data_IF_543345557066
#
_entry.id   IF_543345557066
#
_cell.length_a   1.000
_cell.length_b   1.000
_cell.length_c   1.000
_cell.angle_alpha   90.00
_cell.angle_beta   90.00
_cell.angle_gamma   90.00
#
_symmetry.space_group_name_H-M   'P 1'
#
loop_
_entity.id
_entity.type
_entity.pdbx_description
1 polymer ?
#
# COMPACT_ATOMS: atom_id res chain seq x y z
N UNK A 1 13.33 10.68 -1.28
CA UNK A 1 13.02 8.90 -1.37
C UNK A 1 12.83 8.38 -3.01
N UNK A 2 13.08 8.06 -3.36
CA UNK A 2 12.87 7.07 -4.78
C UNK A 2 12.01 5.96 -4.45
N UNK A 3 11.24 5.87 -5.62
CA UNK A 3 9.91 4.68 -5.06
C UNK A 3 10.79 3.12 -5.50
N UNK A 4 11.99 3.51 -6.22
CA UNK A 4 13.15 2.43 -6.55
C UNK A 4 13.75 1.69 -4.97
N UNK A 5 13.39 1.92 -3.86
CA UNK A 5 13.85 1.46 -2.74
C UNK A 5 12.81 0.16 -1.65
N UNK A 6 11.58 -0.08 -2.61
CA UNK A 6 10.58 -0.15 -1.13
C UNK A 6 10.10 -1.82 -2.11
N UNK A 7 9.91 -2.35 -1.58
CA UNK A 7 9.84 -4.19 -1.33
C UNK A 7 8.43 -4.28 -0.63
N UNK A 8 7.89 -5.42 -1.51
CA UNK A 8 6.58 -6.15 -1.14
C UNK A 8 6.87 -6.41 0.33
N UNK A 9 5.54 -6.10 0.86
CA UNK A 9 5.65 -5.85 2.63
C UNK A 9 5.76 -4.74 3.14
N UNK A 10 6.42 -3.50 2.76
CA UNK A 10 6.80 -2.47 3.17
C UNK A 10 5.60 -1.45 3.84
N UNK A 11 5.48 -0.60 4.44
CA UNK A 11 4.36 0.05 4.69
C UNK A 11 4.95 1.29 4.25
N UNK A 12 3.58 1.91 3.14
CA UNK A 12 4.13 3.64 3.32
C UNK A 12 2.83 4.19 3.73
N UNK A 13 3.06 5.71 3.90
CA UNK A 13 2.05 6.54 4.47
C UNK A 13 2.06 7.53 4.00
N UNK A 14 0.68 7.87 2.80
CA UNK A 14 0.66 9.10 2.05
C UNK A 14 -0.09 10.29 3.24
N UNK A 15 0.86 11.52 3.34
CA UNK A 15 0.24 12.57 3.80
C UNK A 15 -1.20 13.19 2.91
N UNK A 16 -2.24 13.13 4.07
CA UNK A 16 -3.19 14.06 2.84
C UNK A 16 -3.49 15.46 3.68
N UNK A 17 -2.69 15.49 4.64
CA UNK A 17 -2.77 17.21 5.35
C UNK A 17 -3.69 17.15 6.60
N UNK A 18 -4.84 16.28 6.47
CA UNK A 18 -5.17 15.86 8.12
C UNK A 18 -5.87 14.83 8.01
N UNK A 19 -5.14 14.19 7.65
CA UNK A 19 -5.12 12.16 8.13
C UNK A 19 -3.62 12.15 6.74
N UNK A 20 -3.99 10.35 7.78
CA UNK A 20 -2.50 9.79 6.84
C UNK A 20 -3.46 8.53 6.42
N UNK A 21 -3.13 8.46 5.17
CA UNK A 21 -3.65 7.11 4.35
C UNK A 21 -2.32 5.76 4.50
N UNK A 22 -2.62 4.63 5.19
CA UNK A 22 -1.33 3.91 5.34
C UNK A 22 -1.84 2.45 3.92
N UNK A 23 -1.09 2.23 3.65
CA UNK A 23 -0.81 1.24 2.68
C UNK A 23 0.30 0.14 2.45
N UNK A 24 0.06 -0.78 2.65
CA UNK A 24 1.06 -2.11 1.94
C UNK A 24 1.16 -2.46 0.89
N UNK A 25 2.89 -2.12 0.67
CA UNK A 25 3.56 -2.54 -1.05
C UNK A 25 2.90 -3.94 -1.23
N UNK A 26 3.14 -4.23 -2.32
CA UNK A 26 2.45 -5.65 -3.27
C UNK A 26 3.78 -6.12 -3.94
N UNK A 27 3.43 -7.09 -3.90
CA UNK A 27 4.55 -7.83 -4.90
C UNK A 27 4.23 -7.99 -6.36
N UNK A 28 2.66 -7.04 -6.63
CA UNK A 28 2.39 -7.37 -8.00
C UNK A 28 2.61 -5.45 -8.58
N UNK A 29 3.30 -5.25 -9.67
CA UNK A 29 3.63 -3.98 -10.25
C UNK A 29 2.42 -3.81 -11.18
N UNK A 30 1.67 -2.30 -11.35
CA UNK A 30 1.05 -1.51 -12.30
C UNK A 30 1.52 -1.43 -13.91
N UNK A 31 1.20 -1.16 -14.76
CA UNK A 31 1.79 -1.15 -15.84
C UNK A 31 2.62 0.35 -16.04
N UNK A 32 2.82 0.79 -14.98
CA UNK A 32 4.12 1.95 -15.29
C UNK A 32 5.20 1.46 -14.73
N UNK A 33 5.61 0.35 -14.22
CA UNK A 33 6.23 -0.40 -13.31
C UNK A 33 6.61 -0.02 -12.13
N UNK A 34 5.32 0.74 -11.43
CA UNK A 34 5.24 0.81 -10.11
C UNK A 34 4.64 -0.10 -8.94
N UNK A 35 5.25 -0.24 -7.44
CA UNK A 35 4.15 -1.58 -7.10
C UNK A 35 2.93 -0.55 -6.82
N UNK A 36 1.56 -2.21 -6.64
CA UNK A 36 0.34 -1.84 -6.48
C UNK A 36 0.49 -1.59 -4.52
N UNK A 37 -0.42 -1.07 -4.64
CA UNK A 37 -0.32 -0.91 -2.73
C UNK A 37 -2.23 -1.57 -2.32
N UNK A 38 -2.01 -1.98 -1.36
CA UNK A 38 -3.46 -2.80 -0.69
C UNK A 38 -3.84 -1.60 0.48
N UNK A 39 -4.92 -1.28 0.44
CA UNK A 39 -4.86 -0.53 1.56
C UNK A 39 -6.77 -0.36 1.77
N UNK A 40 -7.21 0.36 2.74
CA UNK A 40 -8.58 0.42 3.03
C UNK A 40 -8.73 1.60 2.62
N UNK A 41 -9.97 1.52 1.39
CA UNK A 41 -10.43 2.73 0.17
C UNK A 41 -11.85 3.62 1.26
N UNK A 42 -11.41 5.09 1.28
CA UNK A 42 -12.53 5.27 2.17
C UNK A 42 -13.73 5.67 0.80
N UNK A 43 -13.37 5.61 -0.42
CA UNK A 43 -14.29 5.79 -1.46
C UNK A 43 -15.49 4.88 -1.41
N UNK A 44 -15.24 3.47 -1.29
CA UNK A 44 -15.63 2.44 -1.18
C UNK A 44 -16.38 1.70 0.03
N UNK A 45 -15.32 2.28 1.33
CA UNK A 45 -15.24 1.44 2.43
C UNK A 45 -14.93 0.29 2.75
N UNK A 46 -14.36 -0.41 1.38
CA UNK A 46 -13.38 -1.36 1.22
C UNK A 46 -12.14 -1.71 0.90
N UNK A 47 -11.44 -3.01 1.85
CA UNK A 47 -10.23 -3.01 1.28
C UNK A 47 -9.48 -3.60 -0.23
N UNK A 48 -9.12 -2.46 -1.07
CA UNK A 48 -8.80 -2.90 -2.68
C UNK A 48 -7.28 -2.82 -2.89
N UNK A 49 -6.51 -3.35 -3.86
CA UNK A 49 -5.44 -3.65 -4.65
C UNK A 49 -5.15 -2.75 -5.62
N UNK A 50 -4.72 -1.61 -5.54
CA UNK A 50 -4.63 -0.74 -6.48
C UNK A 50 -3.12 0.53 -7.14
N UNK A 51 -3.48 0.87 -7.75
CA UNK A 51 -2.03 1.63 -8.72
C UNK A 51 -1.79 2.46 -7.71
N UNK A 52 -0.21 2.51 -7.69
CA UNK A 52 0.13 3.98 -6.57
C UNK A 52 -0.48 4.69 -6.97
N UNK A 53 -0.54 5.47 -8.32
CA UNK A 53 -0.73 6.97 -8.07
C UNK A 53 -2.29 7.31 -7.59
N UNK A 54 -3.36 5.86 -7.98
CA UNK A 54 -4.56 6.20 -7.64
C UNK A 54 -4.38 6.14 -5.79
N UNK A 55 -3.91 5.31 -5.16
CA UNK A 55 -4.08 5.24 -3.87
C UNK A 55 -3.22 6.59 -2.96
N UNK A 56 -1.75 6.81 -3.37
CA UNK A 56 -1.28 7.90 -3.41
C UNK A 56 -1.82 9.13 -3.87
N UNK A 57 -2.36 9.35 -4.69
CA UNK A 57 -2.79 10.97 -5.72
C UNK A 57 -1.57 11.77 -5.90
N UNK A 58 -0.67 11.53 -5.48
CA UNK A 58 0.50 12.41 -5.78
C UNK A 58 0.82 13.06 -4.64
N UNK A 59 0.23 12.57 -2.90
CA UNK A 59 0.98 13.33 -1.93
C UNK A 59 2.40 12.66 -1.39
N UNK A 60 3.02 13.55 -0.50
CA UNK A 60 4.12 12.98 -0.36
C UNK A 60 3.79 11.64 0.82
N UNK A 61 4.42 10.65 0.39
CA UNK A 61 4.54 9.40 0.54
C UNK A 61 5.87 8.81 0.98
N UNK A 62 5.85 8.38 2.44
CA UNK A 62 7.52 7.91 2.93
C UNK A 62 7.39 6.19 3.36
N UNK A 63 8.23 5.35 3.54
CA UNK A 63 7.91 4.59 4.20
C UNK A 63 8.01 4.64 5.86
N UNK A 64 7.14 3.72 6.32
CA UNK A 64 7.31 3.66 7.97
C UNK A 64 7.46 2.47 8.08
N UNK A 65 8.37 2.53 9.53
CA UNK A 65 9.20 0.87 9.88
C UNK A 65 8.12 0.09 10.77
N UNK A 66 7.45 -0.70 10.14
CA UNK A 66 6.33 -1.28 10.23
C UNK A 66 7.08 -3.11 10.95
N UNK A 67 7.14 -4.17 11.71
CA UNK A 67 7.32 -5.26 11.83
C UNK A 67 6.41 -6.16 11.85
N UNK A 68 6.39 -7.49 10.99
CA UNK A 68 5.62 -7.89 11.26
C UNK A 68 5.88 -9.30 12.31
N UNK A 69 4.94 -9.78 12.55
CA UNK A 69 4.98 -11.95 13.68
C UNK A 69 5.38 -12.85 12.78
N UNK A 70 4.74 -12.37 11.58
CA UNK A 70 5.13 -13.68 10.23
C UNK A 70 5.91 -13.07 9.09
N UNK A 71 5.62 -14.37 8.61
CA UNK A 71 6.42 -13.83 6.74
C UNK A 71 5.79 -12.76 5.91
N UNK A 72 6.63 -12.06 4.95
CA UNK A 72 5.72 -11.02 4.07
C UNK A 72 4.97 -11.61 3.21
N UNK A 73 4.84 -13.34 2.75
CA UNK A 73 4.10 -13.73 1.61
C UNK A 73 2.56 -13.89 2.35
N UNK A 74 3.20 -14.38 3.75
CA UNK A 74 1.53 -14.77 4.55
C UNK A 74 0.62 -13.39 4.51
N UNK A 75 1.56 -12.06 5.28
CA UNK A 75 0.61 -10.78 5.20
C UNK A 75 0.30 -10.33 4.15
N UNK A 76 0.41 -10.52 2.95
CA UNK A 76 0.16 -9.85 1.67
C UNK A 76 -1.53 -10.84 1.15
N UNK A 77 -0.92 -12.44 1.39
CA UNK A 77 -2.56 -13.21 1.60
C UNK A 77 -3.58 -12.56 2.22
N UNK A 78 -3.20 -12.62 3.58
CA UNK A 78 -4.27 -11.69 4.24
C UNK A 78 -4.48 -10.29 3.89
N UNK A 79 -4.06 -9.22 4.00
CA UNK A 79 -4.05 -8.70 3.17
C UNK A 79 -5.05 -8.40 2.03
N UNK A 80 -4.91 -9.22 0.75
CA UNK A 80 -5.71 -9.52 -0.03
C UNK A 80 -6.89 -10.09 0.39
N UNK A 81 -7.07 -11.24 1.51
CA UNK A 81 -8.14 -11.76 1.73
C UNK A 81 -9.43 -10.57 2.35
N UNK A 82 -8.85 -9.77 2.99
CA UNK A 82 -9.53 -8.75 3.60
C UNK A 82 -10.40 -7.27 1.90
N UNK A 83 -9.88 -7.90 0.54
CA UNK A 83 -10.56 -7.05 -0.47
C UNK A 83 -11.89 -7.79 -0.57
N UNK A 84 -12.28 -6.14 -0.82
CA UNK A 84 -14.08 -6.23 -0.96
C UNK A 84 -14.50 -6.06 0.56
N UNK A 85 -14.03 -6.58 1.78
CA UNK A 85 -14.71 -6.24 3.13
C UNK A 85 -14.43 -4.51 3.23
#
# INVERSE_FOLDING_TARGET
MSIQNLNAGDIVVSNFGVYQHWSLVSDALCEKGLPMLISATQRNGTVQEENWDVVTQGKHTYPAKVTYDRPVPEVLELARSQIGQ
#
